data_IF_506571703128
#
_entry.id   IF_506571703128
#
_cell.length_a   1.000
_cell.length_b   1.000
_cell.length_c   1.000
_cell.angle_alpha   90.00
_cell.angle_beta   90.00
_cell.angle_gamma   90.00
#
_symmetry.space_group_name_H-M   'P 1'
#
loop_
_entity.id
_entity.type
_entity.pdbx_description
1 polymer ?
#
# COMPACT_ATOMS: atom_id res chain seq x y z
N UNK A 1 1.30 5.92 -21.54
CA UNK A 1 2.36 5.60 -21.52
C UNK A 1 2.24 5.38 -19.67
N UNK A 2 2.77 4.23 -19.63
CA UNK A 2 2.82 3.73 -18.12
C UNK A 2 4.26 4.60 -17.02
N UNK A 3 3.85 5.55 -16.22
CA UNK A 3 4.70 6.06 -15.82
C UNK A 3 5.37 4.73 -14.63
N UNK A 4 6.58 4.92 -14.97
CA UNK A 4 7.39 3.87 -14.07
C UNK A 4 7.84 4.66 -13.09
N UNK A 5 7.64 4.22 -11.72
CA UNK A 5 8.12 4.81 -10.38
C UNK A 5 9.34 4.18 -9.84
N UNK A 6 10.63 4.43 -10.06
CA UNK A 6 11.92 3.74 -9.64
C UNK A 6 11.56 3.73 -8.04
N UNK A 7 12.05 2.53 -7.26
CA UNK A 7 12.44 2.08 -6.09
C UNK A 7 12.64 3.24 -5.37
N UNK A 8 13.93 3.96 -5.49
CA UNK A 8 14.00 4.93 -4.26
C UNK A 8 13.19 5.97 -4.01
N UNK A 9 12.34 6.33 -5.15
CA UNK A 9 11.55 7.63 -5.46
C UNK A 9 10.04 6.67 -4.73
N UNK A 10 9.82 5.43 -4.75
CA UNK A 10 8.63 5.13 -4.16
C UNK A 10 8.81 5.05 -2.46
N UNK A 11 10.34 4.59 -2.32
CA UNK A 11 10.47 4.83 -0.20
C UNK A 11 10.57 5.66 -0.24
N UNK A 12 10.92 7.06 -0.73
CA UNK A 12 10.30 8.35 0.28
C UNK A 12 9.43 8.67 -0.06
N UNK A 13 8.51 8.26 -1.50
CA UNK A 13 7.01 8.43 -1.02
C UNK A 13 6.16 7.70 0.16
N UNK A 14 6.70 6.82 0.68
CA UNK A 14 6.45 5.47 1.79
C UNK A 14 6.94 6.31 3.17
N UNK A 15 8.18 7.30 3.23
CA UNK A 15 8.48 7.99 3.98
C UNK A 15 7.90 9.05 4.88
N UNK A 16 7.19 9.72 3.79
CA UNK A 16 6.90 10.72 3.74
C UNK A 16 5.55 10.67 5.07
N UNK A 17 5.45 11.19 5.93
CA UNK A 17 4.53 11.41 7.14
C UNK A 17 3.50 12.09 6.93
N UNK A 18 3.52 13.14 5.99
CA UNK A 18 2.53 13.99 5.58
C UNK A 18 1.27 13.45 4.91
N UNK A 19 1.67 12.49 4.38
CA UNK A 19 0.90 11.09 3.64
C UNK A 19 0.08 10.37 5.05
N UNK A 20 -1.13 9.92 5.16
CA UNK A 20 -1.54 9.18 5.71
C UNK A 20 -1.26 7.87 5.54
N UNK A 21 -1.05 6.95 7.12
CA UNK A 21 -0.07 5.46 7.44
C UNK A 21 -1.62 4.66 6.16
N UNK A 22 -2.53 4.41 6.27
CA UNK A 22 -3.23 4.27 5.55
C UNK A 22 -3.38 4.21 4.08
N UNK A 23 -2.64 5.40 3.66
CA UNK A 23 -2.52 5.09 2.28
C UNK A 23 -1.01 4.77 1.70
N UNK A 24 -0.13 4.64 2.44
CA UNK A 24 0.98 4.10 2.40
C UNK A 24 1.37 3.00 2.95
N UNK A 25 0.43 2.81 3.60
CA UNK A 25 0.36 0.88 3.63
C UNK A 25 -0.76 0.39 2.68
N UNK A 26 -1.13 1.02 1.75
CA UNK A 26 -1.98 0.42 0.54
C UNK A 26 -1.01 0.44 -0.21
N UNK A 27 -0.42 1.66 -0.45
CA UNK A 27 0.63 1.75 -1.79
C UNK A 27 1.83 0.24 -1.04
N UNK A 28 2.72 0.30 -0.34
CA UNK A 28 3.19 -0.68 0.40
C UNK A 28 2.76 -1.96 -0.65
N UNK A 29 1.42 -2.38 -0.15
CA UNK A 29 0.92 -3.72 -0.63
C UNK A 29 0.69 -4.14 -1.97
N UNK A 30 0.53 -2.71 -2.72
CA UNK A 30 0.31 -2.91 -4.30
C UNK A 30 1.81 -2.72 -4.87
N UNK A 31 2.64 -2.11 -4.06
CA UNK A 31 3.56 -2.52 -5.02
C UNK A 31 4.66 -4.18 -4.54
N UNK A 32 3.96 -4.41 -3.70
CA UNK A 32 4.96 -6.17 -3.08
C UNK A 32 3.96 -6.81 -3.63
N UNK A 33 2.55 -6.87 -3.40
CA UNK A 33 1.86 -7.88 -4.61
C UNK A 33 1.16 -7.45 -5.97
N UNK A 34 0.74 -8.54 -6.36
CA UNK A 34 -0.03 -8.58 -8.04
C UNK A 34 -1.54 -7.77 -7.62
N UNK A 35 -1.84 -7.66 -6.34
CA UNK A 35 -3.28 -7.59 -5.87
C UNK A 35 -3.79 -6.11 -6.50
N UNK A 36 -5.49 -6.64 -7.08
CA UNK A 36 -5.85 -4.87 -7.51
C UNK A 36 -6.10 -4.08 -6.05
N UNK A 37 -6.16 -2.71 -6.56
CA UNK A 37 -6.48 -1.99 -5.50
C UNK A 37 -7.91 -2.07 -4.82
N UNK A 38 -9.02 -2.36 -5.24
CA UNK A 38 -10.26 -2.85 -5.35
C UNK A 38 -10.43 -3.71 -4.24
N UNK A 39 -9.51 -5.08 -4.19
CA UNK A 39 -9.65 -6.17 -3.65
C UNK A 39 -8.66 -6.07 -2.47
N UNK A 40 -7.89 -4.92 -2.52
CA UNK A 40 -7.12 -4.32 -1.14
C UNK A 40 -8.24 -3.55 -0.19
N UNK A 41 -8.66 -2.73 -1.29
CA UNK A 41 -9.76 -2.02 -0.51
C UNK A 41 -11.09 -3.18 0.45
N UNK A 42 -11.28 -4.31 -0.12
CA UNK A 42 -12.28 -4.79 0.84
C UNK A 42 -12.20 -5.92 1.80
N UNK A 43 -10.59 -5.92 2.16
CA UNK A 43 -9.54 -6.56 2.97
C UNK A 43 -10.42 -5.92 4.33
N UNK A 44 -10.46 -7.70 5.21
CA UNK A 44 -10.71 -6.84 6.96
C UNK A 44 -9.34 -7.52 7.50
N UNK A 45 -9.21 -6.41 8.53
CA UNK A 45 -8.12 -6.45 9.20
C UNK A 45 -7.78 -8.10 9.82
N UNK A 46 -8.72 -9.01 10.22
CA UNK A 46 -8.74 -10.39 10.33
C UNK A 46 -7.89 -11.16 9.05
N UNK A 47 -7.74 -10.34 7.97
CA UNK A 47 -7.09 -10.66 6.89
C UNK A 47 -5.27 -10.26 6.97
N UNK A 48 -5.03 -9.46 7.36
CA UNK A 48 -3.49 -8.71 7.62
C UNK A 48 -2.48 -10.10 7.92
N UNK A 49 -2.93 -11.14 8.61
CA UNK A 49 -1.75 -11.87 8.80
C UNK A 49 -1.30 -12.59 7.56
N UNK A 50 -2.19 -12.96 6.66
CA UNK A 50 -2.36 -13.81 5.46
C UNK A 50 -1.45 -12.60 4.22
N UNK A 51 -2.04 -11.37 3.96
CA UNK A 51 -1.67 -10.62 3.29
C UNK A 51 0.01 -9.80 3.85
N UNK A 52 0.44 -9.75 4.76
CA UNK A 52 1.59 -9.37 5.55
C UNK A 52 3.00 -9.89 3.86
N UNK A 53 4.07 -8.95 3.92
CA UNK A 53 5.14 -9.11 2.78
C UNK A 53 5.36 -9.44 3.73
N UNK A 54 6.29 -10.54 2.84
CA UNK A 54 7.90 -11.36 3.21
C UNK A 54 9.13 -10.42 3.66
N UNK A 55 9.50 -10.95 5.01
CA UNK A 55 10.68 -9.77 5.31
C UNK A 55 11.70 -9.81 4.30
N UNK A 56 11.69 -10.47 3.07
CA UNK A 56 12.84 -10.22 2.41
C UNK A 56 12.30 -9.28 1.09
N UNK A 57 11.29 -8.99 1.15
CA UNK A 57 11.12 -8.39 -0.32
C UNK A 57 11.56 -6.85 -0.11
N UNK A 58 11.22 -6.08 -1.32
CA UNK A 58 12.28 -4.99 -1.52
C UNK A 58 11.46 -3.62 -0.29
N UNK A 59 10.21 -4.16 0.32
CA UNK A 59 9.83 -3.10 1.38
C UNK A 59 9.12 -3.85 2.07
N UNK A 60 9.94 -5.01 2.63
CA UNK A 60 9.25 -6.59 3.48
C UNK A 60 8.96 -5.78 5.05
N UNK A 61 10.23 -5.11 5.22
CA UNK A 61 10.22 -4.37 6.90
C UNK A 61 9.32 -3.20 7.08
N UNK A 62 9.26 -2.52 5.91
CA UNK A 62 8.43 -1.15 6.33
C UNK A 62 7.31 -1.43 5.80
N UNK A 63 6.74 -2.26 5.01
CA UNK A 63 5.23 -2.57 4.56
C UNK A 63 4.88 -3.35 5.75
N UNK A 64 5.50 -4.58 6.57
CA UNK A 64 4.98 -4.84 8.16
C UNK A 64 5.22 -4.05 8.76
N UNK A 65 5.91 -3.21 9.04
CA UNK A 65 5.66 -1.76 9.61
C UNK A 65 4.19 -0.85 9.65
N UNK A 66 4.28 -0.44 8.45
CA UNK A 66 2.93 0.14 7.87
C UNK A 66 1.74 -0.90 8.32
N UNK A 67 1.59 -1.95 8.04
CA UNK A 67 0.74 -2.62 8.40
C UNK A 67 0.08 -2.84 9.87
N UNK A 68 1.60 -2.68 10.21
CA UNK A 68 1.17 -2.95 11.89
C UNK A 68 0.54 -1.91 12.76
N UNK A 69 1.26 -0.63 12.35
CA UNK A 69 0.57 0.25 12.71
C UNK A 69 -0.72 0.88 12.54
N UNK A 70 -1.52 0.08 10.65
CA UNK A 70 -2.50 0.41 10.66
C UNK A 70 -3.92 -0.68 11.26
N UNK A 71 -3.23 -1.56 11.23
CA UNK A 71 -4.01 -2.69 11.69
C UNK A 71 -4.59 -2.23 13.43
N UNK A 72 -3.01 -1.40 14.21
CA UNK A 72 -3.46 -1.56 15.44
C UNK A 72 -3.85 -2.66 16.79
N UNK A 73 -3.75 -2.54 17.19
CA UNK A 73 -5.24 -4.07 18.02
C UNK A 73 -6.34 -4.57 17.58
N UNK A 74 -6.85 -3.64 16.29
CA UNK A 74 -8.47 -3.80 15.76
C UNK A 74 -8.29 -5.44 15.47
N UNK A 75 -9.38 -6.29 15.57
CA UNK A 75 -9.32 -7.47 15.15
C UNK A 75 -10.40 -8.24 14.56
N UNK A 76 -11.50 -7.06 13.71
CA UNK A 76 -12.41 -6.43 13.01
C UNK A 76 -12.44 -5.56 12.22
N UNK A 77 -13.31 -5.59 11.26
CA UNK A 77 -13.42 -4.37 10.19
C UNK A 77 -12.61 -3.76 9.13
N UNK A 78 -12.31 -3.00 8.59
CA UNK A 78 -11.74 -2.48 7.08
C UNK A 78 -10.51 -3.01 7.43
N UNK A 79 -9.42 -3.04 6.82
CA UNK A 79 -7.90 -2.89 6.93
C UNK A 79 -7.63 -1.51 6.51
N UNK A 80 -7.73 -0.97 5.57
CA UNK A 80 -7.83 0.32 5.34
C UNK A 80 -8.64 0.88 5.92
N UNK A 81 -8.89 1.34 6.63
CA UNK A 81 -9.98 2.64 7.20
C UNK A 81 -9.82 3.88 7.39
N UNK A 82 -10.09 5.06 7.48
CA UNK A 82 -10.41 6.09 8.09
C UNK A 82 -11.27 6.54 8.60
N UNK A 83 -10.75 6.55 10.16
CA UNK A 83 -11.99 6.09 11.30
C UNK A 83 -12.76 5.17 11.04
N UNK A 84 -14.05 5.71 11.66
CA UNK A 84 -14.58 4.58 11.28
C UNK A 84 -15.09 3.51 10.31
N UNK A 85 -14.69 4.55 8.71
CA UNK A 85 -15.15 3.94 7.02
C UNK A 85 -14.19 3.28 6.53
N UNK A 86 -14.75 2.41 5.90
CA UNK A 86 -13.39 1.88 4.70
C UNK A 86 -13.15 3.30 3.96
N UNK A 87 -11.51 3.14 3.74
CA UNK A 87 -11.17 4.10 2.37
C UNK A 87 -11.54 3.60 0.83
N UNK A 88 -12.20 4.69 -0.14
CA UNK A 88 -12.85 4.63 -0.70
C UNK A 88 -11.29 4.31 -1.69
N UNK A 89 -11.98 4.16 -3.07
CA UNK A 89 -11.26 4.19 -4.15
C UNK A 89 -10.98 5.73 -4.64
N UNK A 90 -11.84 6.80 -4.52
CA UNK A 90 -11.89 7.99 -5.16
C UNK A 90 -10.71 8.69 -4.56
N UNK A 91 -10.93 8.53 -2.55
CA UNK A 91 -9.82 8.63 -1.73
C UNK A 91 -8.23 8.57 -2.20
N UNK A 92 -8.48 7.08 -2.12
CA UNK A 92 -7.22 6.45 -2.80
C UNK A 92 -6.29 7.01 -3.87
N UNK A 93 -7.64 7.07 -4.68
CA UNK A 93 -6.71 7.84 -6.16
C UNK A 93 -6.26 9.10 -6.10
N UNK A 94 -7.19 9.81 -5.92
CA UNK A 94 -7.04 11.58 -5.00
C UNK A 94 -5.33 11.03 -3.99
N UNK A 95 -5.41 10.79 -3.45
CA UNK A 95 -4.40 11.05 -2.09
C UNK A 95 -2.59 10.41 -3.23
N UNK A 96 -3.16 9.58 -3.82
CA UNK A 96 -1.71 9.39 -4.92
C UNK A 96 -1.59 10.30 -6.14
N UNK A 97 -2.13 10.88 -6.48
CA UNK A 97 -2.60 11.79 -7.02
C UNK A 97 -1.65 13.66 -6.73
N UNK A 98 -2.05 13.30 -5.58
CA UNK A 98 -1.67 14.31 -4.61
C UNK A 98 -0.08 14.39 -4.41
N UNK A 99 0.54 12.81 -4.40
CA UNK A 99 1.88 12.68 -3.77
C UNK A 99 2.70 12.54 -5.46
N UNK A 100 1.81 13.26 -6.50
CA UNK A 100 2.69 12.51 -7.75
C UNK A 100 2.79 11.37 -8.43
N UNK A 101 2.09 10.21 -8.07
CA UNK A 101 2.05 9.33 -8.85
C UNK A 101 0.47 8.70 -8.64
N UNK A 102 0.17 8.31 -9.98
CA UNK A 102 -1.27 7.00 -10.63
C UNK A 102 -0.69 5.66 -9.74
N UNK A 103 -2.07 5.36 -9.22
CA UNK A 103 -2.16 4.38 -7.99
C UNK A 103 -1.80 2.61 -9.35
N UNK A 104 -2.17 2.86 -10.56
CA UNK A 104 -2.12 1.86 -11.31
C UNK A 104 -0.48 1.30 -11.48
N UNK A 105 0.29 2.97 -11.86
CA UNK A 105 1.25 2.92 -12.07
C UNK A 105 2.49 2.11 -10.38
N UNK A 106 1.89 2.61 -9.37
CA UNK A 106 2.47 1.46 -8.06
C UNK A 106 2.16 0.27 -8.31
N UNK A 107 1.27 -0.63 -8.74
CA UNK A 107 1.18 -1.75 -8.80
C UNK A 107 2.19 -2.51 -9.90
N UNK A 108 1.84 -1.47 -11.37
CA UNK A 108 2.87 -1.70 -12.60
C UNK A 108 4.25 -1.77 -11.87
N UNK A 109 5.08 -0.84 -11.56
CA UNK A 109 5.86 -0.65 -11.07
C UNK A 109 6.78 -1.59 -10.43
N UNK A 110 6.12 -2.00 -9.30
CA UNK A 110 6.30 -3.07 -8.04
C UNK A 110 6.60 -4.08 -9.00
N UNK A 111 5.64 -4.39 -9.84
CA UNK A 111 5.18 -6.12 -10.76
C UNK A 111 7.14 -6.02 -11.39
N UNK A 112 7.16 -4.80 -11.77
CA UNK A 112 8.46 -4.99 -12.72
C UNK A 112 9.54 -5.27 -12.18
N UNK A 113 9.74 -4.53 -10.80
CA UNK A 113 10.49 -4.27 -9.82
C UNK A 113 11.05 -5.77 -9.38
N UNK A 114 9.75 -6.64 -8.81
CA UNK A 114 9.68 -8.12 -8.50
C UNK A 114 10.27 -9.00 -9.57
N UNK A 115 9.92 -8.56 -10.62
CA UNK A 115 10.45 -9.36 -12.13
C UNK A 115 11.52 -9.27 -12.69
N UNK A 116 12.45 -8.64 -11.74
CA UNK A 116 13.93 -8.63 -11.79
C UNK A 116 15.21 -9.08 -11.08
N UNK A 117 14.10 -9.23 -9.71
CA UNK A 117 14.91 -10.31 -9.00
C UNK A 117 14.77 -11.76 -9.34
#
# INVERSE_FOLDING_TARGET
>A
MAEFIPLDRFLRLLADESVPVVHRALWALLWESDVRVLDLLALDVSAEPRIRPPADGDLGGLAAALLGRLAGDRTSGPLFAVGPRALSWDEAVRTAQAGGVAIHAIRTSGRQHRGRR
#
